data_IF_971939108308
#
_entry.id   IF_971939108308
#
_cell.length_a   1.000
_cell.length_b   1.000
_cell.length_c   1.000
_cell.angle_alpha   90.00
_cell.angle_beta   90.00
_cell.angle_gamma   90.00
#
_symmetry.space_group_name_H-M   'P 1'
#
loop_
_entity.id
_entity.type
_entity.pdbx_description
1 polymer ?
#
# COMPACT_ATOMS: atom_id res chain seq x y z
N UNK A 1 6.17 -24.48 -13.88
CA UNK A 1 4.57 -23.76 -13.32
C UNK A 1 4.58 -22.55 -13.84
N UNK A 2 4.08 -21.84 -14.43
CA UNK A 2 4.64 -20.80 -14.69
C UNK A 2 3.22 -19.35 -14.45
N UNK A 3 4.20 -18.82 -13.49
CA UNK A 3 4.39 -17.97 -12.39
C UNK A 3 2.98 -16.72 -13.12
N UNK A 4 1.81 -16.56 -12.72
CA UNK A 4 1.13 -15.25 -13.00
C UNK A 4 1.29 -13.93 -12.37
N UNK A 5 2.43 -13.03 -12.59
CA UNK A 5 2.08 -11.52 -11.64
C UNK A 5 0.65 -10.85 -12.52
N UNK A 6 -0.27 -10.62 -11.56
CA UNK A 6 -1.32 -9.56 -12.13
C UNK A 6 -0.70 -8.27 -10.90
N UNK A 7 0.08 -7.28 -11.76
CA UNK A 7 0.06 -5.96 -11.02
C UNK A 7 -1.76 -5.17 -11.44
N UNK A 8 -2.34 -5.55 -10.05
CA UNK A 8 -3.78 -4.65 -10.10
C UNK A 8 -3.31 -3.24 -9.25
N UNK A 9 -3.18 -2.13 -9.84
CA UNK A 9 -3.18 -0.99 -9.45
C UNK A 9 -4.45 -0.50 -8.75
N UNK A 10 -4.77 0.04 -7.50
CA UNK A 10 -6.09 0.25 -6.84
C UNK A 10 -5.74 1.63 -6.14
N UNK A 11 -6.20 2.88 -6.80
CA UNK A 11 -6.50 3.96 -6.17
C UNK A 11 -7.34 4.06 -5.08
N UNK A 12 -7.12 4.32 -3.90
CA UNK A 12 -7.83 5.04 -2.40
C UNK A 12 -8.20 6.21 -2.28
N UNK A 13 -9.44 6.98 -2.06
CA UNK A 13 -9.55 8.26 -1.02
C UNK A 13 -8.79 8.18 0.71
N UNK A 14 -8.03 8.67 0.72
CA UNK A 14 -8.05 9.45 2.28
C UNK A 14 -9.47 10.26 2.73
N UNK A 15 -10.03 8.96 3.25
CA UNK A 15 -11.16 9.81 3.44
C UNK A 15 -11.23 9.51 4.96
N UNK A 16 -10.23 8.94 5.86
CA UNK A 16 -10.57 8.45 7.19
C UNK A 16 -9.28 9.02 7.85
N UNK A 17 -9.32 9.50 9.23
CA UNK A 17 -7.70 10.00 9.83
C UNK A 17 -7.10 8.66 9.49
N UNK A 18 -5.39 8.59 9.39
CA UNK A 18 -4.70 8.25 9.19
C UNK A 18 -3.20 8.23 10.21
N UNK A 19 -2.63 7.71 10.31
CA UNK A 19 -1.22 8.15 11.76
C UNK A 19 -1.89 9.43 12.14
N UNK A 20 -2.87 9.52 12.37
CA UNK A 20 -3.34 11.21 13.42
C UNK A 20 -3.16 12.42 12.20
N UNK A 21 -3.30 11.84 10.94
CA UNK A 21 -3.27 12.86 9.98
C UNK A 21 -4.79 12.86 9.62
N UNK A 22 -5.31 14.03 9.92
CA UNK A 22 -6.82 14.50 9.07
C UNK A 22 -6.81 14.03 8.07
N UNK A 23 -8.01 13.38 7.40
CA UNK A 23 -8.43 13.31 5.95
C UNK A 23 -8.33 13.94 4.77
N UNK A 24 -7.31 13.97 3.90
CA UNK A 24 -7.05 15.03 3.05
C UNK A 24 -7.65 14.67 1.76
N UNK A 25 -8.56 13.98 1.13
CA UNK A 25 -10.15 13.89 0.42
C UNK A 25 -8.81 13.15 -1.03
N UNK A 26 -7.54 13.37 -0.85
CA UNK A 26 -6.81 12.70 -1.98
C UNK A 26 -7.17 11.34 -2.36
N UNK A 27 -6.55 10.96 -3.44
CA UNK A 27 -6.19 9.45 -4.04
C UNK A 27 -4.69 9.56 -3.76
N UNK A 28 -4.70 8.15 -2.98
CA UNK A 28 -2.97 7.68 -3.02
C UNK A 28 -2.68 6.26 -3.39
N UNK A 29 -1.28 6.00 -3.53
CA UNK A 29 -1.45 4.87 -4.51
C UNK A 29 -0.21 4.05 -2.44
N UNK A 30 0.02 2.93 -2.54
CA UNK A 30 0.90 2.20 -1.59
C UNK A 30 1.22 0.91 -2.68
N UNK A 31 2.72 0.49 -2.78
CA UNK A 31 3.52 -0.28 -2.62
C UNK A 31 3.92 -1.07 -1.07
N UNK A 32 3.27 -2.26 -1.84
CA UNK A 32 3.29 -2.92 -0.30
C UNK A 32 3.71 -4.68 -1.11
N UNK A 33 4.50 -5.57 -0.07
CA UNK A 33 4.80 -6.41 -0.36
C UNK A 33 4.62 -7.60 0.62
N UNK A 34 4.23 -8.67 0.73
CA UNK A 34 4.17 -9.57 1.78
C UNK A 34 4.33 -11.00 1.43
N UNK A 35 5.18 -11.50 2.67
CA UNK A 35 5.45 -13.10 2.55
C UNK A 35 4.63 -13.41 3.74
N UNK A 36 3.97 -14.46 3.13
CA UNK A 36 3.17 -15.43 4.20
C UNK A 36 3.52 -16.98 3.82
N UNK A 37 3.76 -17.22 5.51
CA UNK A 37 4.10 -19.18 5.35
C UNK A 37 2.50 -19.85 5.51
N UNK A 38 2.15 -21.05 4.94
CA UNK A 38 1.53 -21.58 5.26
C UNK A 38 1.94 -22.94 5.39
N UNK A 39 0.85 -23.14 6.47
CA UNK A 39 0.47 -25.13 7.26
C UNK A 39 -0.71 -25.56 7.44
N UNK A 40 -1.07 -26.72 6.59
CA UNK A 40 -2.49 -26.77 6.84
C UNK A 40 -3.19 -26.57 6.47
N UNK A 41 -3.23 -25.32 5.27
CA UNK A 41 -3.95 -24.50 4.56
C UNK A 41 -4.58 -22.91 5.40
N UNK A 42 -3.74 -23.08 6.33
CA UNK A 42 -3.35 -21.75 7.19
C UNK A 42 -2.32 -20.69 6.90
N UNK A 43 -2.78 -19.56 6.94
CA UNK A 43 -1.50 -18.79 7.15
C UNK A 43 -0.71 -18.59 8.77
N UNK A 44 0.75 -19.37 9.03
CA UNK A 44 0.69 -19.31 10.33
C UNK A 44 2.09 -18.03 10.16
N UNK A 45 2.42 -17.07 9.73
CA UNK A 45 3.43 -16.53 10.13
C UNK A 45 2.94 -15.47 8.87
N UNK A 46 2.96 -14.09 8.85
CA UNK A 46 2.76 -13.26 7.80
C UNK A 46 3.57 -11.97 8.16
N UNK A 47 4.36 -11.36 7.34
CA UNK A 47 5.35 -10.34 7.29
C UNK A 47 5.39 -9.41 6.40
N UNK A 48 4.98 -8.12 6.50
CA UNK A 48 4.30 -7.12 5.16
C UNK A 48 5.96 -6.00 5.49
N UNK A 49 5.48 -6.09 4.63
CA UNK A 49 6.79 -4.38 3.77
C UNK A 49 6.24 -3.52 3.16
N UNK A 50 5.54 -2.18 3.65
CA UNK A 50 4.86 -0.87 3.59
C UNK A 50 6.01 -0.10 2.72
N UNK A 51 5.82 0.68 2.01
CA UNK A 51 6.55 1.95 1.39
C UNK A 51 5.93 3.24 2.35
N UNK A 52 6.13 3.27 3.21
CA UNK A 52 5.52 3.84 4.14
C UNK A 52 5.96 5.60 4.23
N UNK A 53 7.24 5.52 3.61
CA UNK A 53 7.91 7.29 3.48
C UNK A 53 7.47 7.95 2.44
N UNK A 54 6.96 6.73 0.70
CA UNK A 54 6.42 7.63 -0.21
C UNK A 54 4.75 7.59 0.17
N UNK A 55 4.27 6.99 0.96
CA UNK A 55 2.71 6.84 1.39
C UNK A 55 2.57 7.85 2.48
N UNK A 56 3.49 8.17 3.26
CA UNK A 56 3.44 9.66 4.19
C UNK A 56 3.61 11.35 3.04
N UNK A 57 4.44 11.03 2.05
CA UNK A 57 5.01 11.91 1.13
C UNK A 57 3.61 12.06 0.61
N UNK A 58 2.93 11.42 0.08
CA UNK A 58 1.47 11.62 -0.62
C UNK A 58 0.87 12.49 0.35
N UNK A 59 0.77 12.26 1.62
CA UNK A 59 -0.41 12.50 2.72
C UNK A 59 -0.19 13.39 3.21
N UNK A 60 1.17 14.27 3.32
CA UNK A 60 1.70 15.37 3.72
C UNK A 60 2.32 16.60 3.34
N UNK A 61 2.32 15.68 1.75
CA UNK A 61 2.93 17.30 1.04
C UNK A 61 2.02 17.49 -0.09
N UNK A 62 1.30 19.05 -0.11
CA UNK A 62 0.75 19.78 -1.07
C UNK A 62 0.89 18.51 -2.76
N UNK A 63 1.74 17.82 -3.01
CA UNK A 63 1.45 17.35 -4.16
C UNK A 63 2.98 16.58 -4.38
N UNK A 64 2.86 15.50 -4.54
CA UNK A 64 2.59 14.61 -6.29
C UNK A 64 2.36 12.96 -5.52
N UNK A 65 1.46 12.53 -6.68
CA UNK A 65 1.51 10.91 -6.68
C UNK A 65 2.61 10.69 -7.43
N UNK A 66 3.30 9.26 -7.13
CA UNK A 66 4.68 8.89 -7.57
C UNK A 66 4.74 9.01 -8.75
N UNK A 67 5.65 9.78 -9.49
CA UNK A 67 5.78 9.81 -11.04
C UNK A 67 5.90 8.62 -11.80
N UNK A 68 5.24 8.01 -12.79
CA UNK A 68 5.27 6.71 -13.20
C UNK A 68 6.83 6.94 -14.29
N UNK A 69 7.51 5.74 -13.49
CA UNK A 69 9.10 5.17 -14.64
C UNK A 69 8.76 4.17 -15.36
#
# INVERSE_FOLDING_TARGET
>A
MPERRRASRRLRPHDGDFFGLAPTGRTFEVAQMTIERFRDGRIIAHHRLTDEASLMRQLTDDGAAPSRA
#
